data_IF_550192864572
#
_entry.id   IF_550192864572
#
_cell.length_a   1.000
_cell.length_b   1.000
_cell.length_c   1.000
_cell.angle_alpha   90.00
_cell.angle_beta   90.00
_cell.angle_gamma   90.00
#
_symmetry.space_group_name_H-M   'P 1'
#
loop_
_entity.id
_entity.type
_entity.pdbx_description
1 polymer ?
#
# COMPACT_ATOMS: atom_id res chain seq x y z
N UNK A 1 -44.80 -14.42 10.00
CA UNK A 1 -43.45 -15.07 10.36
C UNK A 1 -42.77 -14.65 9.88
N UNK A 2 -42.06 -13.18 9.64
CA UNK A 2 -41.23 -13.01 8.77
C UNK A 2 -39.82 -11.79 9.63
N UNK A 3 -40.31 -11.75 10.99
CA UNK A 3 -39.92 -10.75 11.77
C UNK A 3 -38.03 -11.39 12.71
N UNK A 4 -38.67 -12.36 12.78
CA UNK A 4 -37.64 -13.49 13.94
C UNK A 4 -36.31 -14.00 13.08
N UNK A 5 -36.83 -14.34 11.77
CA UNK A 5 -35.68 -14.51 10.73
C UNK A 5 -34.82 -13.44 10.46
N UNK A 6 -35.26 -11.91 10.30
CA UNK A 6 -34.65 -11.05 10.17
C UNK A 6 -33.51 -10.66 11.12
N UNK A 7 -33.78 -10.64 12.53
CA UNK A 7 -33.10 -10.72 13.49
C UNK A 7 -31.99 -11.19 13.97
N UNK A 8 -32.40 -13.07 13.20
CA UNK A 8 -30.87 -14.01 12.96
C UNK A 8 -30.16 -13.61 12.28
N UNK A 9 -30.60 -13.11 11.07
CA UNK A 9 -29.60 -12.82 10.08
C UNK A 9 -28.78 -11.75 10.05
N UNK A 10 -29.21 -11.06 11.24
CA UNK A 10 -28.09 -9.28 11.44
C UNK A 10 -27.74 -9.47 12.83
N UNK A 11 -27.69 -10.93 13.08
CA UNK A 11 -27.23 -11.76 14.43
C UNK A 11 -25.42 -12.48 13.59
N UNK A 12 -25.68 -13.01 12.48
CA UNK A 12 -24.32 -13.68 11.34
C UNK A 12 -23.90 -12.87 10.82
N UNK A 13 -23.85 -11.28 11.25
CA UNK A 13 -22.42 -11.06 10.24
C UNK A 13 -21.59 -11.47 10.77
N UNK A 14 -20.81 -11.76 9.85
CA UNK A 14 -19.34 -12.62 9.93
C UNK A 14 -18.68 -11.18 10.41
N UNK A 15 -18.14 -10.78 11.67
CA UNK A 15 -17.37 -9.50 11.93
C UNK A 15 -16.12 -9.86 10.84
N UNK A 16 -17.13 -8.53 10.48
CA UNK A 16 -15.76 -8.32 8.96
C UNK A 16 -14.37 -7.77 9.51
N UNK A 17 -13.57 -9.10 9.96
CA UNK A 17 -12.29 -8.85 10.58
C UNK A 17 -11.97 -8.00 9.28
N UNK A 18 -11.78 -6.82 9.43
CA UNK A 18 -11.25 -5.80 8.21
C UNK A 18 -9.99 -6.52 8.13
N UNK A 19 -9.38 -7.34 7.42
CA UNK A 19 -7.88 -8.34 7.45
C UNK A 19 -7.07 -6.55 7.42
N UNK A 20 -6.34 -6.58 8.12
CA UNK A 20 -5.56 -5.03 8.17
C UNK A 20 -4.37 -5.19 6.78
N UNK A 21 -4.58 -6.22 6.27
CA UNK A 21 -3.74 -6.04 4.80
C UNK A 21 -4.84 -5.14 3.88
N UNK A 22 -5.85 -4.47 4.31
CA UNK A 22 -6.98 -3.24 3.22
C UNK A 22 -6.33 -2.33 3.70
N UNK A 23 -5.94 -1.49 4.89
CA UNK A 23 -5.21 -0.53 5.25
C UNK A 23 -4.06 -0.33 4.11
N UNK A 24 -4.46 0.59 3.18
CA UNK A 24 -3.39 1.06 2.38
C UNK A 24 -2.26 2.34 2.55
N UNK A 25 -1.11 2.29 2.41
CA UNK A 25 -0.34 2.99 2.19
C UNK A 25 -0.56 4.77 1.68
N UNK A 26 -1.05 5.82 2.03
CA UNK A 26 -1.70 6.52 1.12
C UNK A 26 -0.11 7.78 1.21
N UNK A 27 0.13 8.24 -0.18
CA UNK A 27 0.71 9.45 -0.54
C UNK A 27 0.62 10.04 -1.29
N UNK A 28 1.12 11.27 -1.47
CA UNK A 28 0.53 12.63 -2.05
C UNK A 28 1.66 13.55 -2.61
N UNK A 29 1.74 13.62 -3.56
CA UNK A 29 2.45 14.83 -4.46
C UNK A 29 3.08 15.90 -3.88
N UNK A 30 4.21 16.18 -3.31
CA UNK A 30 4.50 17.56 -3.81
C UNK A 30 4.22 19.01 -4.60
N UNK A 31 3.68 18.80 -5.56
CA UNK A 31 3.76 19.83 -7.03
C UNK A 31 2.32 19.71 -7.40
N UNK A 32 1.41 18.50 -6.97
CA UNK A 32 0.32 18.33 -7.91
C UNK A 32 -1.06 17.41 -6.75
N UNK A 33 -1.98 17.91 -6.50
CA UNK A 33 -2.73 17.24 -5.58
C UNK A 33 -3.12 15.51 -6.38
N UNK A 34 -2.24 15.11 -7.00
CA UNK A 34 -2.29 13.67 -6.57
C UNK A 34 -2.20 12.88 -5.48
N UNK A 35 -2.86 11.85 -5.63
CA UNK A 35 -2.23 10.66 -4.09
C UNK A 35 -1.66 9.63 -5.01
N UNK A 36 -1.24 8.76 -4.65
CA UNK A 36 -1.01 7.26 -5.22
C UNK A 36 -1.73 6.70 -3.65
N UNK A 37 -1.71 5.58 -3.80
CA UNK A 37 -2.59 4.66 -2.89
C UNK A 37 -1.18 3.33 -2.96
N UNK A 38 -1.04 2.89 -2.08
CA UNK A 38 -0.09 1.25 -1.85
C UNK A 38 -0.51 0.36 -1.06
N UNK A 39 -0.79 -0.94 -1.82
CA UNK A 39 -0.98 -2.44 -0.93
C UNK A 39 0.56 -3.00 -0.45
N UNK A 40 0.22 -4.06 0.67
CA UNK A 40 1.10 -4.72 0.81
C UNK A 40 1.65 -5.75 -0.39
N UNK A 41 0.91 -6.14 -1.12
CA UNK A 41 1.47 -7.20 -2.76
C UNK A 41 2.32 -6.08 -3.31
N UNK A 42 2.29 -4.72 -3.43
CA UNK A 42 3.69 -4.21 -3.92
C UNK A 42 5.15 -3.70 -3.40
N UNK A 43 4.74 -3.93 -1.96
CA UNK A 43 6.24 -3.90 -1.21
C UNK A 43 7.25 -5.06 -1.82
N UNK A 44 8.13 -4.35 -2.15
CA UNK A 44 9.48 -5.51 -3.05
C UNK A 44 10.29 -5.28 -1.82
N UNK A 45 10.64 -4.62 -0.72
CA UNK A 45 11.99 -4.16 -0.15
C UNK A 45 11.65 -3.29 1.09
N UNK A 46 11.81 -3.87 2.11
CA UNK A 46 11.90 -3.37 3.17
C UNK A 46 13.20 -2.83 4.03
N UNK A 47 13.57 -2.24 4.53
CA UNK A 47 14.80 -1.67 5.86
C UNK A 47 13.99 -0.61 6.90
N UNK A 48 14.81 -0.30 7.90
CA UNK A 48 14.96 0.66 8.64
C UNK A 48 14.99 2.15 7.95
N UNK A 49 15.86 2.32 6.84
CA UNK A 49 15.91 3.54 6.40
C UNK A 49 15.18 4.02 5.03
N UNK A 50 14.43 2.59 4.12
CA UNK A 50 13.44 3.00 3.72
C UNK A 50 12.86 1.56 3.02
N UNK A 51 12.20 2.00 2.31
CA UNK A 51 10.93 0.74 1.66
C UNK A 51 10.89 1.10 -0.19
N UNK A 52 10.86 0.23 -0.94
CA UNK A 52 10.33 -0.10 -2.09
C UNK A 52 9.28 -0.27 -2.50
N UNK A 53 8.65 -0.01 -3.26
CA UNK A 53 7.22 -0.48 -3.70
C UNK A 53 7.04 -0.18 -5.36
N UNK A 54 6.29 -1.34 -5.99
CA UNK A 54 6.58 -1.11 -7.09
C UNK A 54 5.23 -1.67 -8.09
N UNK A 55 4.34 -0.95 -9.15
CA UNK A 55 3.59 -1.70 -9.81
C UNK A 55 3.86 -1.50 -11.19
N UNK A 56 2.77 -1.81 -12.15
CA UNK A 56 2.82 -2.25 -13.33
C UNK A 56 3.90 -3.02 -13.90
N UNK A 57 4.13 -4.23 -13.16
CA UNK A 57 5.61 -5.24 -13.18
C UNK A 57 6.85 -4.65 -13.17
N UNK A 58 7.09 -3.72 -12.11
CA UNK A 58 8.26 -2.71 -12.66
C UNK A 58 8.61 -1.66 -13.34
N UNK A 59 7.62 -1.46 -13.90
CA UNK A 59 7.92 -0.35 -14.90
C UNK A 59 7.69 1.50 -14.12
N UNK A 60 7.00 0.85 -12.52
CA UNK A 60 7.10 2.15 -11.72
C UNK A 60 7.76 2.03 -10.54
N UNK A 61 9.03 2.08 -9.88
CA UNK A 61 9.21 2.17 -8.28
C UNK A 61 9.04 3.17 -7.94
N UNK A 62 8.82 3.00 -6.51
CA UNK A 62 8.37 4.33 -5.89
C UNK A 62 9.44 3.86 -4.40
N UNK A 63 10.20 4.69 -3.90
CA UNK A 63 11.23 4.76 -2.85
C UNK A 63 10.11 5.82 -1.45
N UNK A 64 10.51 5.21 -0.35
CA UNK A 64 9.94 5.73 0.81
C UNK A 64 10.88 5.73 1.80
N UNK A 65 11.41 7.28 2.34
CA UNK A 65 12.12 6.96 3.41
C UNK A 65 11.06 7.24 4.67
N UNK A 66 11.79 5.87 5.46
CA UNK A 66 11.02 5.66 6.78
C UNK A 66 10.73 6.13 8.23
N UNK A 67 11.83 7.39 7.91
CA UNK A 67 12.08 8.79 9.07
C UNK A 67 11.56 9.58 8.51
N UNK A 68 11.45 10.34 7.23
CA UNK A 68 10.33 11.45 7.03
C UNK A 68 9.07 11.38 6.37
N UNK A 69 9.40 10.04 5.75
CA UNK A 69 7.77 10.10 4.80
C UNK A 69 8.04 10.68 3.59
N UNK A 70 9.35 11.23 3.36
CA UNK A 70 9.87 11.68 1.57
C UNK A 70 9.62 10.39 0.55
N UNK A 71 8.94 10.89 -0.47
CA UNK A 71 8.93 9.43 -1.97
C UNK A 71 9.98 9.89 -2.84
N UNK A 72 10.21 8.88 -3.82
CA UNK A 72 10.56 8.94 -4.71
C UNK A 72 10.11 8.45 -6.06
N UNK A 73 8.87 8.63 -6.36
CA UNK A 73 8.56 7.60 -7.55
C UNK A 73 9.29 7.69 -8.98
N UNK A 74 9.29 6.86 -9.64
CA UNK A 74 10.23 6.60 -10.84
C UNK A 74 10.03 5.63 -11.77
N UNK A 75 9.08 6.46 -13.02
CA UNK A 75 8.72 5.64 -14.20
C UNK A 75 9.20 5.18 -15.00
N UNK A 76 9.37 4.28 -15.07
CA UNK A 76 10.31 4.02 -16.76
C UNK A 76 8.97 3.92 -17.84
N UNK A 77 9.46 4.83 -18.93
CA UNK A 77 8.57 5.23 -20.05
C UNK A 77 9.42 4.66 -21.28
N UNK A 78 8.65 3.70 -22.10
CA UNK A 78 9.01 3.36 -23.37
C UNK A 78 9.34 1.84 -23.71
N UNK A 79 9.37 1.41 -24.86
CA UNK A 79 9.44 -0.13 -25.50
C UNK A 79 9.49 0.35 -26.70
N UNK A 80 10.61 -0.16 -27.60
CA UNK A 80 12.15 -0.12 -26.67
C UNK A 80 12.74 1.05 -27.30
N UNK A 81 13.73 1.31 -26.80
CA UNK A 81 15.60 1.77 -27.40
C UNK A 81 15.62 3.56 -26.68
N UNK A 82 14.61 4.00 -26.25
CA UNK A 82 15.57 5.54 -25.47
C UNK A 82 14.33 5.40 -23.55
N UNK A 83 15.20 4.85 -22.80
CA UNK A 83 14.16 5.13 -21.55
C UNK A 83 13.82 6.66 -21.28
N UNK A 84 12.28 7.21 -20.82
CA UNK A 84 12.65 8.20 -20.49
C UNK A 84 11.93 7.97 -18.96
N UNK A 85 12.55 8.88 -18.28
CA UNK A 85 12.04 8.74 -16.63
C UNK A 85 11.33 10.12 -16.41
N UNK A 86 10.03 9.55 -15.65
CA UNK A 86 9.46 10.81 -15.01
C UNK A 86 9.63 10.05 -13.46
N UNK A 87 10.39 11.24 -12.93
CA UNK A 87 10.78 11.50 -11.62
C UNK A 87 9.40 12.29 -10.48
N UNK A 88 8.79 12.09 -9.85
CA UNK A 88 7.61 12.69 -8.43
C UNK A 88 8.05 12.70 -7.39
N UNK A 89 8.16 13.88 -7.30
CA UNK A 89 8.17 13.58 -4.68
C UNK A 89 6.79 13.63 -4.08
N UNK A 90 7.09 13.56 -3.18
CA UNK A 90 5.84 13.26 -2.48
C UNK A 90 6.23 12.93 -1.07
N UNK A 91 5.14 12.50 -0.23
CA UNK A 91 5.33 12.22 0.98
C UNK A 91 4.24 11.10 1.62
N UNK A 92 4.27 10.22 2.19
CA UNK A 92 3.41 9.20 2.54
C UNK A 92 2.91 9.48 3.78
N UNK A 93 1.67 9.31 4.38
CA UNK A 93 1.13 9.49 5.95
C UNK A 93 1.53 8.38 6.17
N UNK A 94 2.31 8.53 7.25
CA UNK A 94 2.03 7.39 8.09
C UNK A 94 2.70 6.03 8.08
N UNK A 95 4.11 6.19 7.06
CA UNK A 95 4.33 4.99 6.55
C UNK A 95 5.21 3.50 7.33
N UNK A 96 5.67 3.78 8.35
CA UNK A 96 6.01 3.07 9.81
C UNK A 96 4.65 2.27 10.25
N UNK A 97 3.71 3.12 10.69
CA UNK A 97 2.59 2.60 11.07
C UNK A 97 1.84 1.52 10.22
N UNK A 98 1.69 1.97 9.04
CA UNK A 98 0.91 1.25 8.03
C UNK A 98 2.17 0.10 7.53
N UNK A 99 3.01 -0.48 7.91
CA UNK A 99 4.04 -1.00 7.82
C UNK A 99 4.00 -2.63 8.42
N UNK A 100 3.60 -1.50 9.86
CA UNK A 100 3.22 -2.76 10.90
C UNK A 100 2.00 -3.34 11.02
N UNK A 101 1.00 -2.31 10.50
CA UNK A 101 -0.43 -3.15 10.13
C UNK A 101 -0.15 -3.98 9.34
N UNK A 102 0.74 -4.11 7.85
CA UNK A 102 0.77 -5.16 7.12
C UNK A 102 1.32 -6.70 7.96
N UNK A 103 2.68 -6.32 8.46
CA UNK A 103 3.24 -7.75 9.04
C UNK A 103 2.18 -8.30 9.72
N UNK A 104 1.40 -7.97 10.84
CA UNK A 104 0.34 -8.19 11.71
C UNK A 104 -0.51 -8.93 11.05
N UNK A 105 -0.42 -8.78 9.35
CA UNK A 105 -1.48 -10.32 8.58
C UNK A 105 -0.46 -11.66 7.88
N UNK A 106 0.50 -11.58 8.49
CA UNK A 106 1.39 -12.38 7.92
C UNK A 106 1.28 -13.53 9.21
N UNK A 107 0.46 -14.48 8.27
CA UNK A 107 0.08 -15.91 9.23
C UNK A 107 1.57 -16.27 9.20
N UNK A 108 2.46 -16.53 10.17
CA UNK A 108 3.35 -17.80 10.57
C UNK A 108 3.17 -18.67 9.44
N UNK A 109 3.74 -19.33 8.89
CA UNK A 109 3.52 -20.45 8.18
C UNK A 109 4.00 -21.42 9.43
N UNK A 110 3.15 -22.29 10.14
CA UNK A 110 3.42 -23.09 10.67
C UNK A 110 4.61 -24.57 9.66
N UNK A 111 5.65 -24.35 9.98
CA UNK A 111 7.03 -25.28 9.78
C UNK A 111 6.92 -26.33 10.24
#
# INVERSE_FOLDING_TARGET
MSTLLLYVLLLTNPSSAQHSSSLPLKCKLLHTEDTFWFYKEQLVYESEQFILLQNFKGRTVTQVDMKTGELIRTTYIGDPYDPKYQILLGKCDDAPHTLKMWRLNDVPYDN
#
